data_IF_648178286906
#
_entry.id   IF_648178286906
#
_cell.length_a   1.000
_cell.length_b   1.000
_cell.length_c   1.000
_cell.angle_alpha   90.00
_cell.angle_beta   90.00
_cell.angle_gamma   90.00
#
_symmetry.space_group_name_H-M   'P 1'
#
loop_
_entity.id
_entity.type
_entity.pdbx_description
1 polymer ?
#
# COMPACT_ATOMS: atom_id res chain seq x y z
N UNK A 1 4.17 -5.71 1.84
CA UNK A 1 4.04 -4.35 1.98
C UNK A 1 3.04 -3.88 2.41
N UNK A 2 2.87 -3.28 3.49
CA UNK A 2 1.76 -2.35 4.10
C UNK A 2 1.84 -1.11 4.69
N UNK A 3 0.85 -0.23 4.36
CA UNK A 3 0.76 1.45 4.83
C UNK A 3 -0.77 1.47 5.17
N UNK A 4 -0.37 2.44 6.43
CA UNK A 4 -1.25 2.96 7.02
C UNK A 4 -1.33 4.48 7.20
N UNK A 5 -2.44 5.29 6.88
CA UNK A 5 -2.32 6.59 7.45
C UNK A 5 -4.00 7.06 7.65
N UNK A 6 -4.18 8.02 9.10
CA UNK A 6 -5.45 8.85 8.91
C UNK A 6 -5.34 10.38 9.03
N UNK A 7 -3.92 10.51 8.75
CA UNK A 7 -3.38 12.60 9.05
C UNK A 7 -3.26 13.02 8.14
N UNK A 8 -4.23 13.03 7.35
CA UNK A 8 -4.70 14.08 5.93
C UNK A 8 -4.83 15.41 6.39
N UNK A 9 -4.39 16.06 5.23
CA UNK A 9 -4.30 17.61 5.86
C UNK A 9 -5.82 17.93 5.06
N UNK A 10 -6.65 19.08 5.52
CA UNK A 10 -7.66 19.87 4.62
C UNK A 10 -8.71 19.54 5.13
N UNK A 11 -9.10 17.96 5.21
CA UNK A 11 -10.47 17.58 5.27
C UNK A 11 -10.76 16.41 6.54
N UNK A 12 -12.05 16.11 6.96
CA UNK A 12 -12.44 15.06 7.64
C UNK A 12 -12.42 13.88 7.46
N UNK A 13 -12.35 12.68 7.92
CA UNK A 13 -12.61 11.57 7.01
C UNK A 13 -11.97 10.95 6.43
N UNK A 14 -10.67 10.91 6.12
CA UNK A 14 -9.56 10.51 5.61
C UNK A 14 -8.99 9.75 6.15
N UNK A 15 -9.14 8.35 5.71
CA UNK A 15 -8.00 6.94 5.67
C UNK A 15 -7.69 6.22 4.68
N UNK A 16 -6.56 5.73 4.82
CA UNK A 16 -6.09 4.77 4.17
C UNK A 16 -5.59 3.49 4.88
N UNK A 17 -5.60 2.60 4.02
CA UNK A 17 -5.06 0.85 4.42
C UNK A 17 -5.11 0.90 3.28
N UNK A 18 -3.55 -0.21 2.92
CA UNK A 18 -3.22 -0.80 1.81
C UNK A 18 -2.00 -1.90 2.76
N UNK A 19 -2.38 -2.87 1.99
CA UNK A 19 -1.73 -4.01 1.74
C UNK A 19 -1.25 -5.46 1.12
N UNK A 20 -0.33 -5.47 0.17
CA UNK A 20 -0.05 -6.38 -0.60
C UNK A 20 1.22 -7.47 0.12
N UNK A 21 0.34 -8.47 -0.60
CA UNK A 21 1.70 -9.63 -0.05
C UNK A 21 1.60 -10.92 -0.73
N UNK A 22 2.57 -11.71 -0.95
CA UNK A 22 2.55 -13.14 -1.67
C UNK A 22 1.31 -13.76 -0.53
N UNK A 23 0.54 -14.47 -0.81
CA UNK A 23 -0.53 -15.09 -0.32
C UNK A 23 -0.28 -16.62 -1.27
N UNK A 24 0.51 -17.82 0.09
CA UNK A 24 0.76 -19.20 -0.06
C UNK A 24 -0.76 -20.10 -0.78
N UNK A 25 -0.64 -20.87 -2.10
CA UNK A 25 -1.87 -21.33 -2.61
C UNK A 25 -1.78 -22.38 -2.92
N UNK A 26 -2.48 -23.84 -2.50
CA UNK A 26 -1.80 -25.35 -3.00
C UNK A 26 -1.03 -25.70 -3.65
N UNK A 27 0.05 -25.49 -3.58
CA UNK A 27 0.99 -25.81 -4.52
C UNK A 27 1.58 -24.58 -5.65
N UNK A 28 1.18 -23.60 -5.22
CA UNK A 28 1.61 -22.07 -5.71
C UNK A 28 1.39 -20.74 -4.75
N UNK A 29 1.65 -20.07 -5.31
CA UNK A 29 1.30 -18.86 -4.62
C UNK A 29 0.68 -17.35 -5.68
N UNK A 30 -0.11 -16.55 -4.81
CA UNK A 30 -0.54 -15.34 -5.48
C UNK A 30 -0.11 -14.13 -5.00
N UNK A 31 0.21 -12.72 -6.17
CA UNK A 31 -0.09 -11.42 -5.03
C UNK A 31 -1.57 -10.92 -4.54
N UNK A 32 -1.62 -11.01 -3.40
CA UNK A 32 -2.40 -10.83 -2.76
C UNK A 32 -2.69 -9.34 -1.92
N UNK A 33 -3.80 -8.53 -2.04
CA UNK A 33 -3.95 -7.43 -1.88
C UNK A 33 -5.33 -7.12 -0.98
N UNK A 34 -5.41 -6.25 -0.73
CA UNK A 34 -6.45 -5.66 0.18
C UNK A 34 -6.55 -4.12 0.92
N UNK A 35 -7.46 -3.38 0.12
CA UNK A 35 -6.92 -1.78 0.33
C UNK A 35 -8.27 -1.03 0.46
N UNK A 36 -8.06 -0.33 1.27
CA UNK A 36 -9.46 0.54 1.90
C UNK A 36 -8.76 2.29 1.68
N UNK A 37 -9.08 2.59 0.78
CA UNK A 37 -9.23 4.25 1.26
C UNK A 37 -10.53 5.39 1.58
N UNK A 38 -11.07 5.74 2.55
CA UNK A 38 -12.10 6.41 2.96
C UNK A 38 -11.70 7.88 2.62
N UNK A 39 -12.63 8.57 1.64
CA UNK A 39 -12.69 9.84 1.66
C UNK A 39 -13.92 10.18 1.69
N UNK A 40 -14.22 11.31 2.52
CA UNK A 40 -15.71 11.47 2.92
C UNK A 40 -16.59 11.16 2.80
N UNK A 41 -16.54 9.94 3.84
CA UNK A 41 -17.02 8.65 4.79
C UNK A 41 -17.67 7.47 3.21
N UNK A 42 -17.04 7.91 2.31
CA UNK A 42 -16.88 6.50 1.13
C UNK A 42 -15.64 6.08 1.08
N UNK A 43 -15.99 4.64 1.34
CA UNK A 43 -15.11 3.55 1.24
C UNK A 43 -14.73 3.33 -0.45
N UNK A 44 -13.85 3.36 -0.92
CA UNK A 44 -13.17 3.08 -2.17
C UNK A 44 -12.06 1.53 -2.13
N UNK A 45 -12.55 1.06 -2.58
CA UNK A 45 -12.20 -0.60 -1.94
C UNK A 45 -11.42 -1.07 -3.53
N UNK A 46 -9.97 -1.92 -3.42
CA UNK A 46 -9.71 -2.71 -4.19
C UNK A 46 -8.98 -4.00 -3.54
N UNK A 47 -9.25 -5.17 -3.95
CA UNK A 47 -8.54 -6.36 -3.58
C UNK A 47 -8.62 -7.35 -4.72
N UNK A 48 -8.00 -8.22 -4.13
CA UNK A 48 -8.01 -9.33 -4.98
C UNK A 48 -9.36 -10.16 -5.26
N UNK A 49 -10.32 -10.48 -4.35
CA UNK A 49 -11.61 -10.84 -4.84
C UNK A 49 -12.66 -9.88 -5.42
N UNK A 50 -12.22 -8.53 -5.65
CA UNK A 50 -13.02 -7.05 -6.19
C UNK A 50 -12.56 -7.28 -8.18
N UNK A 51 -11.62 -8.45 -8.07
CA UNK A 51 -11.57 -8.00 -10.08
C UNK A 51 -10.36 -6.28 -10.01
N UNK A 52 -10.15 -6.28 -8.86
CA UNK A 52 -9.32 -4.87 -9.22
C UNK A 52 -8.43 -5.10 -10.17
N UNK A 53 -7.34 -4.41 -10.36
CA UNK A 53 -5.50 -4.59 -10.78
C UNK A 53 -4.37 -3.54 -9.98
N UNK A 54 -3.38 -4.42 -9.59
CA UNK A 54 -2.62 -3.53 -8.95
C UNK A 54 -1.55 -3.59 -9.93
N UNK A 55 -0.98 -2.18 -9.46
CA UNK A 55 0.74 -1.96 -9.71
C UNK A 55 1.70 -2.02 -8.27
N UNK A 56 3.01 -2.20 -8.49
CA UNK A 56 3.59 -1.80 -7.52
C UNK A 56 5.18 -1.68 -7.75
N UNK A 57 5.76 -0.57 -7.60
CA UNK A 57 7.42 -0.42 -7.56
C UNK A 57 7.90 0.21 -6.43
N UNK A 58 9.42 -0.66 -5.88
CA UNK A 58 10.27 -0.03 -5.37
C UNK A 58 11.33 0.53 -5.58
N UNK A 59 11.46 1.99 -5.00
CA UNK A 59 12.98 2.75 -5.12
C UNK A 59 13.62 2.75 -3.81
N UNK A 60 14.59 3.46 -3.75
CA UNK A 60 15.58 3.68 -3.05
C UNK A 60 14.68 3.87 -1.20
N UNK A 61 14.06 4.94 -1.71
CA UNK A 61 13.34 6.14 -0.43
C UNK A 61 11.50 5.87 -0.63
N UNK A 62 11.32 5.24 -1.69
CA UNK A 62 9.88 4.84 -1.72
C UNK A 62 9.43 4.03 -2.56
N UNK A 63 7.80 4.31 -2.21
CA UNK A 63 7.34 2.82 -2.62
C UNK A 63 6.04 3.04 -3.32
N UNK A 64 5.79 2.91 -4.46
CA UNK A 64 4.28 3.10 -5.41
C UNK A 64 3.90 2.30 -5.75
N UNK A 65 2.60 2.08 -5.11
CA UNK A 65 1.35 0.96 -5.21
C UNK A 65 0.18 2.08 -6.12
N UNK A 66 -0.20 1.30 -6.72
CA UNK A 66 -1.24 1.73 -7.65
C UNK A 66 -2.26 0.64 -7.95
N UNK A 67 -3.85 1.10 -7.66
CA UNK A 67 -4.95 0.03 -8.02
C UNK A 67 -5.93 0.50 -8.99
N UNK A 68 -6.53 -0.24 -9.54
CA UNK A 68 -7.47 0.05 -10.46
C UNK A 68 -8.61 -1.06 -10.52
N UNK A 69 -9.97 -0.19 -10.85
CA UNK A 69 -10.97 -0.96 -10.78
C UNK A 69 -11.76 -0.34 -12.61
N UNK A 70 -12.87 -0.82 -12.97
CA UNK A 70 -13.21 -0.57 -14.10
C UNK A 70 -13.70 1.23 -13.89
N UNK A 71 -13.57 1.77 -13.21
CA UNK A 71 -13.92 3.47 -12.89
C UNK A 71 -13.13 4.07 -11.98
N UNK A 72 -12.58 3.84 -11.06
CA UNK A 72 -11.43 4.31 -10.08
C UNK A 72 -10.22 3.75 -10.25
N UNK A 73 -9.05 4.57 -10.06
CA UNK A 73 -8.17 4.11 -9.50
C UNK A 73 -7.50 5.43 -8.74
N UNK A 74 -6.54 4.42 -7.75
CA UNK A 74 -6.10 5.00 -6.61
C UNK A 74 -4.46 4.58 -6.64
N UNK A 75 -3.36 5.94 -6.46
CA UNK A 75 -2.23 5.72 -6.63
C UNK A 75 -1.82 6.39 -4.94
N UNK A 76 -0.85 5.21 -4.85
CA UNK A 76 0.22 5.92 -3.81
C UNK A 76 1.59 5.99 -3.73
N UNK A 77 1.89 6.48 -3.24
CA UNK A 77 3.87 6.79 -3.06
C UNK A 77 3.90 6.98 -1.82
N UNK A 78 4.76 6.52 -1.08
CA UNK A 78 4.97 5.96 0.14
C UNK A 78 6.09 6.83 0.47
N UNK A 79 6.78 7.55 1.37
CA UNK A 79 7.97 8.17 1.21
C UNK A 79 8.89 7.45 2.70
N UNK A 80 9.61 6.82 2.48
CA UNK A 80 10.18 6.45 3.71
C UNK A 80 11.18 7.99 4.24
N UNK A 81 10.50 7.88 5.59
CA UNK A 81 11.26 9.02 6.46
C UNK A 81 11.66 8.27 7.14
N UNK A 82 13.57 8.74 7.56
CA UNK A 82 14.40 8.13 8.41
C UNK A 82 13.76 7.79 9.53
N UNK A 83 14.37 6.73 10.46
CA UNK A 83 13.67 6.04 11.74
C UNK A 83 13.76 4.62 11.63
N UNK A 84 14.12 3.87 10.25
CA UNK A 84 13.48 2.58 9.95
C UNK A 84 14.16 1.87 11.28
N UNK A 85 13.35 1.42 12.51
CA UNK A 85 13.41 0.50 13.63
C UNK A 85 13.96 -0.65 12.50
N UNK A 86 14.89 -1.50 12.46
CA UNK A 86 15.29 -2.90 12.32
C UNK A 86 14.48 -3.54 13.25
N UNK A 87 12.86 -3.72 13.10
CA UNK A 87 12.34 -4.76 13.57
C UNK A 87 12.61 -6.22 13.39
N UNK A 88 12.46 -6.80 14.43
CA UNK A 88 12.88 -8.49 13.80
C UNK A 88 11.69 -8.84 14.24
N UNK A 89 11.08 -9.77 13.19
CA UNK A 89 9.95 -10.67 12.93
C UNK A 89 10.20 -12.05 13.20
N UNK A 90 9.58 -12.89 13.34
CA UNK A 90 9.67 -14.29 13.61
C UNK A 90 9.05 -14.47 11.85
N UNK A 91 10.17 -15.52 11.88
CA UNK A 91 10.87 -16.38 10.51
C UNK A 91 10.33 -17.77 10.99
N UNK A 92 9.18 -18.98 10.82
CA UNK A 92 9.30 -20.37 11.54
C UNK A 92 9.91 -20.07 12.50
N UNK A 93 9.20 -19.53 13.88
CA UNK A 93 9.55 -19.68 15.07
C UNK A 93 10.90 -18.89 15.66
N UNK A 94 11.36 -18.26 14.59
CA UNK A 94 13.08 -17.52 15.09
C UNK A 94 12.93 -16.10 14.57
N UNK A 95 13.22 -15.61 15.80
CA UNK A 95 13.54 -13.98 15.34
C UNK A 95 14.31 -13.92 14.13
N UNK A 96 14.36 -13.54 13.28
CA UNK A 96 15.34 -13.83 11.90
C UNK A 96 15.12 -12.63 10.57
N UNK A 97 13.29 -12.31 10.68
CA UNK A 97 12.97 -11.60 9.75
C UNK A 97 13.57 -10.05 9.94
N UNK A 98 13.78 -9.80 8.82
CA UNK A 98 14.21 -8.14 8.80
C UNK A 98 12.69 -7.76 8.17
N UNK A 99 12.02 -6.17 9.24
CA UNK A 99 11.10 -5.28 8.75
C UNK A 99 11.78 -3.82 8.90
N UNK A 100 11.47 -3.36 7.57
CA UNK A 100 11.72 -2.27 7.79
C UNK A 100 10.35 -1.26 7.89
N UNK A 101 10.04 -1.25 9.28
CA UNK A 101 8.88 -0.06 9.53
C UNK A 101 9.36 0.70 9.96
N UNK A 102 8.51 1.99 9.17
CA UNK A 102 8.75 3.72 9.76
C UNK A 102 6.83 3.96 10.09
N UNK A 103 6.69 4.38 11.55
CA UNK A 103 5.73 5.28 12.18
C UNK A 103 5.71 6.75 11.47
N UNK A 104 6.77 7.21 10.80
CA UNK A 104 7.23 8.72 10.26
C UNK A 104 6.96 8.67 8.77
N UNK A 105 6.71 7.82 7.77
CA UNK A 105 6.24 7.98 6.89
C UNK A 105 5.19 8.75 6.26
N UNK A 106 5.59 9.44 4.97
CA UNK A 106 4.24 10.35 4.49
C UNK A 106 3.86 9.67 3.18
N UNK A 107 2.78 10.08 2.74
CA UNK A 107 1.92 8.93 1.37
C UNK A 107 1.09 10.19 0.89
N UNK A 108 1.82 10.50 -1.15
CA UNK A 108 1.01 11.10 -1.38
C UNK A 108 -0.05 10.14 -1.83
N UNK A 109 -1.29 10.71 -1.80
CA UNK A 109 -2.64 9.73 -1.89
C UNK A 109 -3.43 10.49 -3.50
N UNK A 110 -3.49 9.95 -4.65
CA UNK A 110 -4.24 10.38 -5.98
C UNK A 110 -5.18 9.31 -5.85
N UNK A 111 -6.55 9.86 -5.97
CA UNK A 111 -8.23 9.27 -6.34
C UNK A 111 -8.09 9.82 -7.74
N UNK A 112 -8.44 8.87 -8.81
CA UNK A 112 -9.25 9.29 -10.01
C UNK A 112 -10.46 8.30 -10.07
N UNK A 113 -11.15 9.02 -11.27
CA UNK A 113 -12.39 8.28 -11.59
C UNK A 113 -12.47 8.99 -13.40
N UNK A 114 -12.57 7.84 -14.10
CA UNK A 114 -12.58 7.84 -15.35
C UNK A 114 -11.49 8.99 -15.83
N UNK A 115 -10.50 8.58 -15.57
CA UNK A 115 -8.80 9.60 -15.49
C UNK A 115 -9.31 11.10 -14.65
N UNK A 116 -9.99 11.43 -14.62
CA UNK A 116 -10.38 12.52 -13.43
C UNK A 116 -9.92 12.71 -12.12
N UNK A 117 -9.29 13.80 -11.92
CA UNK A 117 -8.69 14.00 -10.77
C UNK A 117 -10.02 14.03 -9.53
N UNK A 118 -10.32 13.79 -8.55
CA UNK A 118 -10.83 13.11 -7.47
C UNK A 118 -10.52 13.73 -6.69
N UNK A 119 -9.29 13.35 -6.20
CA UNK A 119 -8.67 13.52 -4.66
C UNK A 119 -7.45 13.43 -4.88
N UNK A 120 -6.41 14.63 -4.35
CA UNK A 120 -5.19 14.43 -4.34
C UNK A 120 -4.48 15.19 -2.87
N UNK A 121 -3.89 14.12 -1.92
CA UNK A 121 -3.50 14.59 -0.39
C UNK A 121 -2.42 13.96 -0.14
N UNK A 122 -1.64 14.71 0.56
CA UNK A 122 -0.53 14.13 1.50
C UNK A 122 -0.99 13.53 2.84
N UNK A 123 -0.75 12.51 3.07
CA UNK A 123 -0.93 12.06 4.66
C UNK A 123 0.15 12.11 5.57
N UNK A 124 0.08 12.40 6.66
CA UNK A 124 1.47 12.32 7.72
C UNK A 124 1.76 11.14 8.88
N UNK A 125 2.39 11.26 9.19
CA UNK A 125 2.63 10.05 10.40
C UNK A 125 2.12 8.37 9.78
N UNK A 126 2.95 8.35 9.02
CA UNK A 126 1.71 7.04 7.88
C UNK A 126 2.93 5.72 8.40
N UNK A 127 2.46 4.69 9.25
CA UNK A 127 3.07 3.33 9.05
C UNK A 127 2.96 2.95 7.80
N UNK A 128 4.34 2.38 7.42
CA UNK A 128 5.12 1.71 6.53
C UNK A 128 5.75 0.57 6.92
N UNK A 129 5.28 -0.63 6.33
CA UNK A 129 5.88 -1.88 6.36
C UNK A 129 6.56 -2.27 5.18
N UNK A 130 7.94 -2.39 4.71
CA UNK A 130 8.54 -3.60 3.72
C UNK A 130 9.06 -4.48 4.67
N UNK A 131 8.70 -5.63 5.03
CA UNK A 131 9.19 -7.18 5.05
C UNK A 131 9.72 -8.01 4.01
N UNK A 132 10.18 -9.26 3.99
CA UNK A 132 10.37 -10.13 3.25
C UNK A 132 10.73 -9.79 1.84
N UNK A 133 10.67 -10.78 0.95
CA UNK A 133 11.38 -10.20 -0.49
C UNK A 133 10.23 -9.54 -1.47
N UNK A 134 10.00 -8.15 -0.57
CA UNK A 134 9.26 -7.26 -1.18
C UNK A 134 9.36 -7.01 -2.64
N UNK A 135 10.13 -7.25 -3.46
CA UNK A 135 10.90 -7.65 -4.83
C UNK A 135 10.22 -8.63 -5.78
N UNK A 136 9.78 -9.81 -5.06
CA UNK A 136 8.22 -10.49 -5.53
C UNK A 136 6.80 -9.47 -5.85
N UNK A 137 6.72 -8.70 -5.15
CA UNK A 137 5.53 -7.91 -5.06
C UNK A 137 5.08 -6.93 -6.29
N UNK A 138 6.50 -6.83 -7.00
CA UNK A 138 6.69 -5.95 -8.29
C UNK A 138 6.09 -6.02 -9.06
N UNK A 139 5.37 -4.99 -9.65
CA UNK A 139 4.74 -5.69 -11.24
C UNK A 139 5.09 -4.40 -12.38
N UNK A 140 5.72 -4.37 -13.32
CA UNK A 140 6.13 -3.51 -14.37
C UNK A 140 4.25 -3.41 -15.47
N UNK A 141 3.49 -4.44 -15.58
CA UNK A 141 2.14 -4.21 -16.11
C UNK A 141 1.20 -4.15 -14.78
N UNK A 142 -0.04 -4.14 -15.20
CA UNK A 142 -1.04 -4.04 -14.26
C UNK A 142 -1.73 -5.55 -14.23
N UNK A 143 -1.53 -6.15 -12.88
CA UNK A 143 -1.79 -7.84 -12.52
C UNK A 143 -3.24 -7.53 -11.48
N UNK A 144 -4.13 -8.71 -11.87
CA UNK A 144 -4.90 -9.34 -11.31
C UNK A 144 -4.84 -10.13 -9.90
#
# INVERSE_FOLDING_TARGET
IWAQCNHFGGESKISLSASVARIPWVGSHFIGYIVGFLLRGRLYRFATYTGASMRATLGDNEVFLAFRDKKHRLEIVAHKKGGTGQLVSPLSGNMVGKVNESLQATLEVKLFKGGQLLYSGEGRHAGLEVAGPAEELLTAEWRR
#
